data_IF_292730310281
#
_entry.id   IF_292730310281
#
_cell.length_a   1.000
_cell.length_b   1.000
_cell.length_c   1.000
_cell.angle_alpha   90.00
_cell.angle_beta   90.00
_cell.angle_gamma   90.00
#
_symmetry.space_group_name_H-M   'P 1'
#
loop_
_entity.id
_entity.type
_entity.pdbx_description
1 polymer ?
#
# COMPACT_ATOMS: atom_id res chain seq x y z
N UNK A 1 11.96 14.74 -26.65
CA UNK A 1 12.28 13.77 -25.71
C UNK A 1 12.02 13.87 -24.78
N UNK A 2 10.95 12.87 -23.81
CA UNK A 2 10.57 12.90 -22.59
C UNK A 2 10.93 11.77 -21.94
N UNK A 3 11.73 11.24 -21.56
CA UNK A 3 12.27 10.55 -21.05
C UNK A 3 11.40 9.98 -19.75
N UNK A 4 10.32 9.46 -19.56
CA UNK A 4 9.37 9.43 -18.47
C UNK A 4 10.10 8.35 -17.72
N UNK A 5 10.33 9.26 -16.36
CA UNK A 5 10.90 8.23 -14.99
C UNK A 5 9.94 7.14 -14.70
N UNK A 6 10.33 6.31 -14.37
CA UNK A 6 9.50 4.97 -13.96
C UNK A 6 8.94 4.82 -12.31
N UNK A 7 10.02 5.73 -11.89
CA UNK A 7 9.13 6.45 -10.54
C UNK A 7 8.83 7.66 -10.35
N UNK A 8 7.88 7.87 -10.26
CA UNK A 8 7.41 9.43 -10.53
C UNK A 8 7.58 10.70 -9.47
N UNK A 9 6.96 9.86 -8.36
CA UNK A 9 6.44 10.82 -7.02
C UNK A 9 7.25 10.12 -5.79
N UNK A 10 6.93 10.59 -4.87
CA UNK A 10 7.69 10.10 -3.47
C UNK A 10 7.31 10.90 -2.61
N UNK A 11 6.44 9.62 -1.49
CA UNK A 11 5.93 10.66 -0.35
C UNK A 11 5.75 9.54 0.96
N UNK A 12 5.03 10.35 1.72
CA UNK A 12 4.34 9.02 3.07
C UNK A 12 3.03 9.06 3.24
N UNK A 13 2.66 7.91 4.02
CA UNK A 13 1.22 7.80 4.61
C UNK A 13 1.12 8.98 5.36
N UNK A 14 -0.28 9.89 5.27
CA UNK A 14 -1.05 10.50 6.32
C UNK A 14 -1.57 9.60 7.73
N UNK A 15 -1.14 10.79 8.80
CA UNK A 15 -1.71 10.25 10.22
C UNK A 15 -3.68 9.70 9.93
N UNK A 16 -3.90 9.01 10.87
CA UNK A 16 -5.37 8.94 11.36
C UNK A 16 -5.45 9.56 12.90
N UNK A 17 -6.57 10.62 12.64
CA UNK A 17 -7.15 11.06 13.68
C UNK A 17 -8.20 10.64 14.56
N UNK A 18 -8.95 11.12 15.25
CA UNK A 18 -10.03 11.19 16.01
C UNK A 18 -11.35 11.39 15.10
N UNK A 19 -10.96 11.77 13.86
CA UNK A 19 -12.02 11.94 12.65
C UNK A 19 -12.75 13.68 12.78
N UNK A 20 -11.64 14.34 13.24
CA UNK A 20 -11.98 15.89 12.56
C UNK A 20 -11.22 16.14 11.79
N UNK A 21 -10.08 15.78 10.74
CA UNK A 21 -9.09 16.12 9.78
C UNK A 21 -7.95 16.79 10.21
N UNK A 22 -8.14 17.66 11.39
CA UNK A 22 -7.09 18.15 11.83
C UNK A 22 -5.71 17.43 11.53
N UNK A 23 -6.12 16.29 12.05
CA UNK A 23 -4.59 15.65 11.79
C UNK A 23 -3.79 15.26 10.39
N UNK A 24 -5.31 14.93 9.36
CA UNK A 24 -4.77 14.72 8.22
C UNK A 24 -4.41 16.27 7.42
N UNK A 25 -4.47 17.48 7.84
CA UNK A 25 -4.47 18.19 7.22
C UNK A 25 -2.78 18.63 8.22
N UNK A 26 -2.84 18.19 9.21
CA UNK A 26 -0.90 18.41 9.25
C UNK A 26 -0.47 17.50 9.10
N UNK A 27 -0.60 16.72 8.65
CA UNK A 27 0.31 15.18 8.23
C UNK A 27 0.77 15.91 6.60
N UNK A 28 -0.31 16.29 5.84
CA UNK A 28 -0.05 16.96 4.76
C UNK A 28 0.76 18.06 4.16
N UNK A 29 0.22 18.79 5.49
CA UNK A 29 1.24 20.34 5.81
C UNK A 29 3.04 19.91 6.21
N UNK A 30 3.38 18.42 7.23
CA UNK A 30 4.43 17.87 7.60
C UNK A 30 5.27 17.44 5.94
N UNK A 31 4.13 16.71 5.80
CA UNK A 31 4.38 16.25 4.40
C UNK A 31 5.26 16.64 3.46
N UNK A 32 4.59 17.82 2.80
CA UNK A 32 4.58 18.97 2.30
C UNK A 32 5.82 19.80 2.27
N UNK A 33 6.09 19.82 3.72
CA UNK A 33 7.05 20.77 4.20
C UNK A 33 8.77 20.13 4.28
N UNK A 34 8.59 19.08 4.20
CA UNK A 34 9.80 17.82 4.17
C UNK A 34 10.00 18.27 2.63
N UNK A 35 9.45 18.60 1.28
CA UNK A 35 9.42 18.23 0.12
C UNK A 35 9.36 17.28 -0.47
N UNK A 36 8.51 16.36 -0.19
CA UNK A 36 8.24 15.07 -0.48
C UNK A 36 6.92 15.58 -2.16
N UNK A 37 6.52 14.84 -3.00
CA UNK A 37 6.23 15.08 -3.60
C UNK A 37 4.71 14.35 -4.14
N UNK A 38 4.64 13.00 -2.82
CA UNK A 38 3.04 12.77 -2.82
C UNK A 38 2.74 12.46 -1.69
N UNK A 39 1.61 12.15 -1.29
CA UNK A 39 1.45 11.78 -0.13
C UNK A 39 -0.16 10.91 -0.11
N UNK A 40 -0.02 9.47 0.91
CA UNK A 40 -1.12 8.74 0.73
C UNK A 40 -2.15 8.70 1.84
N UNK A 41 -3.57 9.36 1.39
CA UNK A 41 -4.44 9.63 1.86
C UNK A 41 -5.29 8.10 3.03
N UNK A 42 -4.36 8.09 3.97
CA UNK A 42 -5.42 6.93 4.75
C UNK A 42 -6.39 7.17 5.42
N UNK A 43 -7.79 7.08 4.57
CA UNK A 43 -9.24 7.72 4.50
C UNK A 43 -9.63 6.50 5.22
N UNK A 44 -9.33 5.14 5.28
CA UNK A 44 -9.70 4.44 6.49
C UNK A 44 -10.40 4.71 7.70
N UNK A 45 -9.67 5.74 8.62
CA UNK A 45 -9.80 6.54 9.55
C UNK A 45 -10.71 8.01 9.60
N UNK A 46 -10.79 8.41 8.54
CA UNK A 46 -11.59 9.47 8.68
C UNK A 46 -13.03 9.35 8.52
N UNK A 47 -13.86 8.68 8.75
CA UNK A 47 -15.19 8.53 8.36
C UNK A 47 -16.17 8.94 7.59
N UNK A 48 -16.01 9.00 6.46
CA UNK A 48 -15.82 9.84 5.20
C UNK A 48 -16.88 8.90 4.45
N UNK A 49 -17.38 7.41 4.84
CA UNK A 49 -17.67 6.85 4.14
C UNK A 49 -18.71 5.71 5.39
N UNK A 50 -20.52 5.85 5.40
CA UNK A 50 -21.27 5.56 6.23
C UNK A 50 -22.36 4.42 5.59
N UNK A 51 -22.08 3.48 6.13
CA UNK A 51 -22.68 2.50 5.38
C UNK A 51 -22.96 2.31 3.99
N UNK A 52 -21.28 2.13 3.44
CA UNK A 52 -21.18 2.47 2.13
C UNK A 52 -21.27 3.66 1.17
N UNK A 53 -22.38 5.12 2.06
CA UNK A 53 -22.28 6.03 1.44
C UNK A 53 -21.47 7.10 2.16
N UNK A 54 -20.84 7.99 0.89
CA UNK A 54 -20.05 8.62 1.21
C UNK A 54 -21.43 9.85 1.86
N UNK A 55 -20.20 10.90 2.87
CA UNK A 55 -20.68 11.90 4.34
C UNK A 55 -20.23 13.07 3.03
N UNK A 56 -21.75 13.58 2.38
CA UNK A 56 -20.85 15.08 1.81
C UNK A 56 -20.22 15.72 2.39
N UNK A 57 -20.65 16.48 3.23
CA UNK A 57 -19.50 17.61 4.35
C UNK A 57 -18.43 17.11 4.95
N UNK A 58 -18.19 15.83 5.13
CA UNK A 58 -16.89 15.32 5.38
C UNK A 58 -16.16 15.37 4.02
N UNK A 59 -16.37 14.46 2.83
CA UNK A 59 -16.17 14.71 1.28
C UNK A 59 -15.48 16.07 1.02
N UNK A 60 -16.42 16.98 0.93
CA UNK A 60 -16.36 18.43 0.70
C UNK A 60 -14.77 19.12 1.81
N UNK A 61 -15.14 18.61 3.01
CA UNK A 61 -13.52 18.98 4.02
C UNK A 61 -12.41 18.43 3.20
N UNK A 62 -12.75 16.92 3.31
CA UNK A 62 -11.28 16.54 1.95
C UNK A 62 -10.85 17.24 1.28
N UNK A 63 -11.70 17.95 -0.09
CA UNK A 63 -11.45 18.07 -1.44
C UNK A 63 -11.00 19.78 -0.81
N UNK A 64 -11.14 20.31 0.50
CA UNK A 64 -11.04 21.85 0.71
C UNK A 64 -9.25 21.64 1.24
N UNK A 65 -8.98 20.44 2.03
CA UNK A 65 -7.81 19.96 2.64
C UNK A 65 -6.96 19.71 1.47
N UNK A 66 -6.90 18.93 1.25
CA UNK A 66 -6.11 18.28 -0.34
C UNK A 66 -5.83 19.57 -1.31
N UNK A 67 -6.21 20.51 -1.75
CA UNK A 67 -6.34 21.22 -2.93
C UNK A 67 -5.47 22.37 -1.82
N UNK A 68 -5.23 22.39 -0.63
CA UNK A 68 -4.01 23.39 0.09
C UNK A 68 -2.40 22.88 -0.04
N UNK A 69 -2.18 21.66 -0.71
CA UNK A 69 -1.19 21.03 -0.96
C UNK A 69 -0.72 20.71 -2.49
N UNK A 70 0.02 21.36 -3.27
CA UNK A 70 0.81 20.40 -3.99
C UNK A 70 1.54 19.33 -4.08
N UNK A 71 0.85 18.34 -4.10
CA UNK A 71 0.96 16.61 -3.99
C UNK A 71 0.64 16.07 -4.45
N UNK A 72 0.93 15.11 -5.83
CA UNK A 72 0.08 13.73 -5.72
C UNK A 72 -0.48 12.76 -4.70
N UNK A 73 -1.72 12.81 -4.89
CA UNK A 73 -2.24 11.72 -4.15
C UNK A 73 -2.73 9.61 -4.69
N UNK A 74 -2.33 9.35 -3.73
CA UNK A 74 -2.87 7.98 -3.58
C UNK A 74 -4.00 7.92 -2.33
N UNK A 75 -5.10 6.86 -2.07
CA UNK A 75 -5.61 6.86 -0.80
C UNK A 75 -5.29 5.56 -0.76
N UNK A 76 -5.06 5.19 0.67
CA UNK A 76 -5.25 4.10 1.25
C UNK A 76 -6.63 3.16 1.54
N UNK A 77 -7.16 2.23 1.09
CA UNK A 77 -8.39 2.06 1.35
C UNK A 77 -8.69 1.50 2.81
N UNK A 78 -9.87 0.44 3.00
CA UNK A 78 -9.73 0.34 4.33
C UNK A 78 -8.78 -0.80 4.47
N UNK A 79 -8.64 -0.72 5.91
CA UNK A 79 -7.45 -2.22 6.34
C UNK A 79 -8.28 -3.79 6.58
N UNK A 80 -9.13 -3.33 6.83
CA UNK A 80 -10.57 -4.88 6.37
C UNK A 80 -10.82 -5.17 5.18
N UNK A 81 -10.25 -4.56 3.67
CA UNK A 81 -10.63 -4.82 2.45
C UNK A 81 -10.49 -6.32 2.32
N UNK A 82 -11.20 -6.85 1.97
CA UNK A 82 -11.06 -8.63 1.52
C UNK A 82 -12.26 -8.86 0.58
N UNK A 83 -12.04 -8.72 -0.43
CA UNK A 83 -12.75 -10.05 -1.71
C UNK A 83 -12.78 -11.42 -1.53
N UNK A 84 -12.09 -11.92 -0.31
CA UNK A 84 -12.06 -13.43 -0.28
C UNK A 84 -13.66 -13.46 0.55
N UNK A 85 -14.03 -12.53 1.65
CA UNK A 85 -14.78 -12.79 2.62
C UNK A 85 -16.57 -12.85 1.67
N UNK A 86 -16.82 -14.07 1.34
CA UNK A 86 -18.08 -14.31 0.82
C UNK A 86 -19.38 -13.45 1.57
N UNK A 87 -19.41 -13.45 3.07
CA UNK A 87 -20.13 -12.87 3.85
C UNK A 87 -20.94 -11.54 3.68
N UNK A 88 -18.99 -10.86 3.17
CA UNK A 88 -19.26 -9.44 3.14
C UNK A 88 -19.21 -8.73 2.02
N UNK A 89 -19.03 -9.67 1.04
CA UNK A 89 -18.47 -9.21 -0.47
C UNK A 89 -19.26 -7.69 -0.93
N UNK A 90 -20.61 -8.27 -1.08
CA UNK A 90 -21.18 -6.57 -1.53
C UNK A 90 -21.05 -5.46 -0.76
N UNK A 91 -21.22 -5.73 0.49
CA UNK A 91 -20.75 -4.48 1.48
C UNK A 91 -19.11 -3.72 1.39
N UNK A 92 -17.94 -4.58 1.24
CA UNK A 92 -16.62 -4.55 0.52
C UNK A 92 -16.90 -3.54 -0.62
N UNK A 93 -17.22 -4.52 -1.65
CA UNK A 93 -17.55 -3.63 -3.05
C UNK A 93 -18.46 -2.71 -3.13
N UNK A 94 -19.38 -2.39 -1.98
CA UNK A 94 -19.88 -0.77 -2.22
C UNK A 94 -18.91 0.32 -1.54
N UNK A 95 -18.29 -0.43 -0.32
CA UNK A 95 -17.02 0.73 0.25
C UNK A 95 -16.21 1.41 -0.94
N UNK A 96 -15.83 -0.05 -1.47
CA UNK A 96 -14.51 0.48 -2.17
C UNK A 96 -15.18 1.57 -3.68
N UNK A 97 -16.53 0.64 -4.46
CA UNK A 97 -16.81 2.03 -5.04
C UNK A 97 -16.98 3.26 -4.67
N UNK A 98 -17.45 3.70 -3.31
CA UNK A 98 -17.17 4.93 -2.61
C UNK A 98 -15.77 5.73 -2.58
N UNK A 99 -15.14 5.31 -2.23
CA UNK A 99 -13.25 5.24 -2.17
C UNK A 99 -13.13 5.45 -3.73
N UNK A 100 -13.19 4.81 -4.42
CA UNK A 100 -12.98 5.61 -5.54
C UNK A 100 -13.20 6.61 -6.29
N UNK A 101 -15.00 6.42 -5.77
CA UNK A 101 -15.57 7.98 -5.92
C UNK A 101 -14.67 9.20 -5.21
N UNK A 102 -14.29 8.55 -3.66
CA UNK A 102 -13.49 9.94 -3.35
C UNK A 102 -12.02 10.31 -3.84
N UNK A 103 -11.46 9.35 -4.15
CA UNK A 103 -10.04 9.38 -4.62
C UNK A 103 -10.60 10.44 -6.25
N UNK A 104 -11.17 9.93 -6.83
CA UNK A 104 -11.69 11.16 -7.58
C UNK A 104 -12.05 12.04 -7.14
N UNK A 105 -12.83 12.51 -6.44
CA UNK A 105 -12.65 13.58 -5.87
C UNK A 105 -11.47 14.74 -5.34
N UNK A 106 -10.59 13.86 -4.39
CA UNK A 106 -9.58 14.19 -4.23
C UNK A 106 -8.28 13.89 -5.15
N UNK A 107 -8.77 13.91 -6.25
CA UNK A 107 -7.77 14.10 -7.67
C UNK A 107 -6.97 12.90 -7.41
N UNK A 108 -6.77 11.62 -6.10
CA UNK A 108 -6.14 10.64 -6.37
C UNK A 108 -6.30 9.79 -7.61
N UNK A 109 -4.94 9.34 -7.81
CA UNK A 109 -4.80 8.29 -9.34
C UNK A 109 -4.75 6.92 -9.00
N UNK A 110 -4.64 6.55 -7.35
CA UNK A 110 -4.48 5.43 -6.34
C UNK A 110 -5.46 4.68 -5.23
N UNK A 111 -6.32 3.81 -5.65
CA UNK A 111 -6.36 3.33 -4.64
C UNK A 111 -6.04 1.79 -3.86
N UNK A 112 -5.48 2.43 -2.59
CA UNK A 112 -4.73 0.75 -2.11
C UNK A 112 -5.34 -0.26 -1.90
N UNK A 113 -5.75 -1.70 -2.35
CA UNK A 113 -6.64 -2.65 -1.92
C UNK A 113 -5.73 -3.91 -1.12
N UNK A 114 -6.19 -4.44 -0.28
CA UNK A 114 -5.50 -5.21 0.87
C UNK A 114 -5.75 -6.58 0.01
N UNK A 115 -4.68 -7.34 -0.36
CA UNK A 115 -5.00 -8.53 -0.92
C UNK A 115 -5.77 -9.69 0.40
N UNK A 116 -6.71 -10.60 -0.48
CA UNK A 116 -7.23 -11.08 0.38
C UNK A 116 -7.30 -12.27 1.39
N UNK A 117 -7.71 -12.44 2.37
CA UNK A 117 -7.96 -13.02 3.54
C UNK A 117 -9.17 -14.08 3.72
N UNK A 118 -8.05 -15.40 4.06
CA UNK A 118 -9.34 -16.38 4.53
C UNK A 118 -8.86 -17.16 5.60
N UNK A 119 -9.78 -17.75 6.31
CA UNK A 119 -9.31 -18.93 7.66
C UNK A 119 -9.19 -20.34 6.86
N UNK A 120 -7.84 -20.72 8.02
CA UNK A 120 -7.63 -22.17 6.93
C UNK A 120 -8.71 -23.53 7.29
N UNK A 121 -9.53 -23.45 7.57
CA UNK A 121 -10.93 -24.36 7.04
C UNK A 121 -11.18 -24.27 5.91
N UNK A 122 -11.15 -23.16 4.84
CA UNK A 122 -11.19 -22.78 3.73
C UNK A 122 -9.77 -23.53 2.87
N UNK A 123 -9.07 -24.04 2.98
CA UNK A 123 -7.77 -24.00 2.78
C UNK A 123 -8.45 -24.96 1.08
N UNK A 124 -9.02 -26.07 1.33
CA UNK A 124 -9.64 -26.67 0.82
C UNK A 124 -10.64 -26.20 -0.95
N UNK A 125 -10.51 -24.76 -0.33
CA UNK A 125 -11.28 -24.04 -1.73
C UNK A 125 -10.28 -22.81 -1.85
N UNK A 126 -9.00 -22.50 -1.82
CA UNK A 126 -8.06 -21.20 -2.15
C UNK A 126 -8.66 -21.21 -3.48
N UNK A 127 -8.73 -22.09 -4.63
CA UNK A 127 -8.87 -22.15 -5.72
C UNK A 127 -10.16 -21.30 -6.21
N UNK A 128 -11.72 -21.28 -5.25
CA UNK A 128 -12.88 -20.87 -5.20
C UNK A 128 -13.01 -18.96 -4.66
N UNK A 129 -11.55 -18.61 -3.70
CA UNK A 129 -11.68 -17.75 -2.94
C UNK A 129 -10.43 -16.88 -4.04
N UNK A 130 -9.50 -17.37 -4.74
CA UNK A 130 -8.59 -16.83 -5.51
C UNK A 130 -9.67 -16.38 -6.56
N UNK A 131 -10.44 -17.00 -7.56
CA UNK A 131 -11.19 -16.69 -8.03
C UNK A 131 -12.33 -15.68 -7.91
N UNK A 132 -12.69 -15.87 -7.09
CA UNK A 132 -13.82 -14.94 -6.07
C UNK A 132 -13.14 -13.71 -5.85
N UNK A 133 -11.94 -13.30 -5.51
CA UNK A 133 -11.23 -12.36 -5.70
C UNK A 133 -10.93 -11.69 -6.70
N UNK A 134 -10.35 -12.63 -7.98
CA UNK A 134 -10.33 -11.92 -9.07
C UNK A 134 -11.51 -11.43 -9.74
N UNK A 135 -12.39 -12.03 -9.51
CA UNK A 135 -13.65 -11.44 -10.57
C UNK A 135 -14.18 -10.41 -9.79
N UNK A 136 -14.45 -10.07 -8.48
CA UNK A 136 -14.30 -8.49 -7.90
C UNK A 136 -13.45 -7.49 -7.96
N UNK A 137 -12.12 -7.86 -8.57
CA UNK A 137 -10.65 -7.05 -8.66
C UNK A 137 -11.65 -6.45 -10.29
N UNK A 138 -12.06 -7.93 -11.44
CA UNK A 138 -12.18 -7.30 -12.49
C UNK A 138 -13.28 -6.35 -12.88
N UNK A 139 -14.22 -6.70 -11.49
CA UNK A 139 -15.27 -5.77 -11.50
C UNK A 139 -14.95 -4.53 -11.17
N UNK A 140 -14.40 -4.32 -10.28
CA UNK A 140 -14.05 -3.26 -9.55
C UNK A 140 -13.25 -2.16 -10.42
N UNK A 141 -11.86 -2.83 -10.89
CA UNK A 141 -11.49 -2.14 -11.94
C UNK A 141 -11.94 -1.64 -13.37
N UNK A 142 -13.32 -2.44 -13.72
CA UNK A 142 -13.93 -1.45 -15.08
C UNK A 142 -14.73 -0.04 -14.00
N UNK A 143 -14.85 -0.10 -13.11
CA UNK A 143 -15.46 0.76 -12.45
C UNK A 143 -14.14 2.31 -12.05
N UNK A 144 -13.53 1.61 -11.48
CA UNK A 144 -12.17 2.31 -11.33
C UNK A 144 -12.15 3.15 -12.02
N UNK A 145 -12.16 2.75 -13.90
CA UNK A 145 -11.60 3.20 -15.46
C UNK A 145 -12.77 4.54 -15.58
N UNK A 146 -14.09 4.00 -14.75
CA UNK A 146 -14.89 5.62 -15.03
C UNK A 146 -14.14 7.05 -13.87
N UNK A 147 -13.99 6.61 -13.03
CA UNK A 147 -13.20 7.40 -12.63
C UNK A 147 -11.58 8.55 -12.56
N UNK A 148 -10.86 7.22 -13.63
CA UNK A 148 -9.85 7.49 -13.99
C UNK A 148 -8.85 7.08 -12.83
N UNK A 149 -9.12 6.40 -11.88
CA UNK A 149 -8.23 5.78 -10.70
C UNK A 149 -8.03 4.23 -11.12
N UNK A 150 -6.83 4.02 -10.64
CA UNK A 150 -6.12 2.78 -10.71
C UNK A 150 -6.20 1.80 -9.28
N UNK A 151 -6.27 0.61 -9.06
CA UNK A 151 -6.27 -0.11 -7.93
C UNK A 151 -4.63 -0.81 -7.80
N UNK A 152 -4.69 -0.74 -6.72
CA UNK A 152 -3.38 -0.81 -6.69
C UNK A 152 -3.44 -2.34 -5.35
N UNK A 153 -3.41 -3.98 -5.73
CA UNK A 153 -3.62 -4.63 -4.89
C UNK A 153 -1.95 -5.28 -3.97
N UNK A 154 -2.19 -5.09 -2.75
CA UNK A 154 -1.04 -4.99 -1.93
C UNK A 154 -1.08 -6.41 -1.36
N UNK A 155 0.47 -6.81 -0.91
CA UNK A 155 0.73 -7.96 -0.44
C UNK A 155 0.62 -7.89 1.12
N UNK A 156 0.04 -9.42 1.47
CA UNK A 156 0.03 -8.61 2.74
C UNK A 156 0.14 -10.29 3.55
N UNK A 157 0.78 -9.98 4.71
CA UNK A 157 1.36 -11.36 5.54
C UNK A 157 0.11 -11.80 6.07
N UNK A 158 0.09 -12.94 6.75
CA UNK A 158 -1.28 -14.17 7.67
C UNK A 158 -0.58 -13.29 9.28
N UNK A 159 -1.32 -13.28 9.80
CA UNK A 159 -0.97 -12.98 11.24
C UNK A 159 -0.81 -14.15 12.03
N UNK A 160 -1.02 -15.68 11.76
CA UNK A 160 -0.80 -17.09 11.83
C UNK A 160 -0.81 -18.05 10.43
N UNK A 161 -0.54 -19.36 10.90
CA UNK A 161 -0.75 -20.54 10.42
C UNK A 161 -2.27 -20.92 10.27
N UNK A 162 -3.07 -20.25 11.05
CA UNK A 162 -4.62 -20.23 11.08
C UNK A 162 -5.32 -19.37 9.84
N UNK A 163 -4.28 -18.51 8.97
CA UNK A 163 -4.79 -17.62 8.05
C UNK A 163 -3.62 -17.65 6.68
N UNK A 164 -4.76 -17.61 5.51
CA UNK A 164 -4.41 -17.59 4.13
C UNK A 164 -4.10 -16.71 4.09
N UNK A 165 -3.20 -15.81 3.17
CA UNK A 165 -2.84 -14.65 1.89
C UNK A 165 -2.12 -15.34 0.72
N UNK A 166 -2.35 -14.81 -0.06
CA UNK A 166 -1.45 -14.91 -1.19
C UNK A 166 -0.32 -14.16 -1.07
N UNK A 167 0.67 -15.54 -1.54
CA UNK A 167 1.96 -14.56 -1.26
C UNK A 167 2.21 -13.68 -2.56
N UNK A 168 3.63 -12.79 -2.89
CA UNK A 168 3.44 -11.82 -3.28
C UNK A 168 4.32 -12.52 -4.78
N UNK A 169 4.60 -13.40 -5.35
CA UNK A 169 4.10 -13.79 -6.12
C UNK A 169 2.62 -14.13 -6.75
N UNK A 170 1.97 -15.17 -6.13
CA UNK A 170 0.79 -14.98 -6.34
C UNK A 170 -0.17 -13.78 -6.58
N UNK A 171 -0.01 -12.54 -5.77
CA UNK A 171 -0.67 -11.75 -6.08
C UNK A 171 -0.40 -10.84 -7.21
N UNK A 172 1.19 -10.85 -7.63
CA UNK A 172 1.25 -10.81 -9.22
C UNK A 172 0.38 -11.88 -10.54
N UNK A 173 0.27 -12.52 -9.90
CA UNK A 173 -0.09 -13.80 -10.66
C UNK A 173 -1.94 -13.12 -10.78
N UNK A 174 -2.34 -13.02 -9.68
CA UNK A 174 -3.71 -12.66 -9.94
C UNK A 174 -3.39 -11.20 -10.61
N UNK A 175 -3.14 -9.93 -10.23
CA UNK A 175 -2.76 -8.87 -11.22
C UNK A 175 -2.96 -9.34 -13.01
N UNK A 176 -2.32 -10.19 -13.01
CA UNK A 176 -1.99 -10.49 -14.74
C UNK A 176 -3.04 -11.33 -14.92
N UNK A 177 -4.14 -12.31 -14.20
CA UNK A 177 -4.76 -12.63 -14.74
C UNK A 177 -5.50 -11.92 -15.16
N UNK A 178 -6.20 -10.55 -13.75
CA UNK A 178 -7.70 -9.94 -14.05
C UNK A 178 -7.00 -8.87 -15.53
N UNK A 179 -5.79 -8.75 -15.61
CA UNK A 179 -5.53 -8.05 -16.93
C UNK A 179 -6.08 -6.65 -17.76
N UNK A 180 -6.31 -5.92 -16.32
CA UNK A 180 -7.10 -4.78 -16.43
C UNK A 180 -5.87 -3.43 -16.62
N UNK A 181 -5.73 -2.38 -17.31
CA UNK A 181 -4.79 -1.33 -17.25
C UNK A 181 -5.30 -0.20 -15.71
N UNK A 182 -6.26 -0.57 -15.28
CA UNK A 182 -7.15 -0.24 -14.38
C UNK A 182 -6.56 -0.80 -12.49
N UNK A 183 -5.99 -2.19 -12.71
CA UNK A 183 -5.40 -2.65 -11.63
C UNK A 183 -4.11 -2.83 -11.92
N UNK A 184 -3.03 -2.55 -10.67
CA UNK A 184 -1.69 -3.22 -10.73
C UNK A 184 -1.94 -3.87 -9.11
N UNK A 185 -0.25 -4.30 -9.04
CA UNK A 185 0.31 -4.67 -7.79
C UNK A 185 0.59 -3.33 -6.88
N UNK A 186 0.50 -3.40 -5.78
CA UNK A 186 1.52 -2.56 -4.69
C UNK A 186 2.59 -3.87 -3.97
N UNK A 187 3.52 -3.45 -4.19
CA UNK A 187 4.82 -4.32 -3.14
C UNK A 187 4.72 -3.57 -1.96
N UNK A 188 4.22 -3.64 -0.90
CA UNK A 188 4.70 -3.55 0.45
C UNK A 188 5.65 -4.65 0.88
N UNK A 189 7.45 -4.13 0.95
CA UNK A 189 8.92 -5.12 1.07
C UNK A 189 8.66 -5.76 2.31
N UNK A 190 8.16 -4.96 3.23
CA UNK A 190 8.39 -5.76 4.90
C UNK A 190 7.35 -6.77 4.81
N UNK A 191 5.97 -6.42 4.48
CA UNK A 191 5.00 -7.65 4.66
C UNK A 191 5.48 -8.52 3.37
N UNK A 192 6.03 -8.16 2.01
CA UNK A 192 6.31 -9.98 1.46
C UNK A 192 7.67 -10.43 2.73
N UNK A 193 8.35 -9.43 3.11
CA UNK A 193 9.15 -10.25 3.98
C UNK A 193 8.87 -11.42 4.94
N UNK A 194 7.95 -10.36 5.56
CA UNK A 194 7.10 -11.22 7.17
C UNK A 194 6.32 -12.98 6.35
N UNK A 195 5.75 -12.54 5.50
CA UNK A 195 5.45 -13.33 4.88
C UNK A 195 6.12 -14.90 4.47
N UNK A 196 7.01 -14.27 3.34
CA UNK A 196 8.03 -15.24 3.19
C UNK A 196 8.61 -15.68 4.44
N UNK A 197 9.52 -15.25 4.61
CA UNK A 197 9.97 -16.15 6.46
C UNK A 197 8.92 -17.01 7.39
N UNK A 198 7.93 -16.60 7.21
CA UNK A 198 6.61 -17.50 7.78
C UNK A 198 6.71 -18.78 7.15
N UNK A 199 6.57 -18.68 5.66
CA UNK A 199 6.42 -19.59 4.93
C UNK A 199 7.90 -20.46 4.24
N UNK A 200 8.46 -19.89 4.95
CA UNK A 200 10.17 -20.03 3.95
C UNK A 200 10.32 -20.53 2.99
N UNK A 201 10.42 -19.17 2.59
CA UNK A 201 10.08 -18.88 0.84
C UNK A 201 11.23 -17.78 0.83
N UNK A 202 11.58 -17.68 -0.38
CA UNK A 202 12.88 -17.07 -0.86
C UNK A 202 11.91 -15.68 -1.53
N UNK A 203 12.20 -14.91 -0.69
CA UNK A 203 11.44 -13.39 -0.81
C UNK A 203 12.27 -12.74 -1.55
N UNK A 204 13.66 -12.62 -2.42
CA UNK A 204 13.85 -12.24 -3.61
C UNK A 204 13.18 -12.71 -4.36
N UNK A 205 12.92 -13.97 -4.92
CA UNK A 205 12.29 -14.68 -5.97
C UNK A 205 11.04 -14.13 -6.19
N UNK A 206 10.08 -13.97 -4.64
CA UNK A 206 8.35 -13.74 -4.37
C UNK A 206 8.80 -11.93 -4.62
N UNK A 207 9.19 -11.15 -4.27
CA UNK A 207 9.55 -9.81 -4.85
C UNK A 207 9.55 -9.66 -6.31
N UNK A 208 10.53 -10.11 -7.02
CA UNK A 208 11.11 -10.35 -8.25
C UNK A 208 10.06 -10.60 -9.23
N UNK A 209 9.23 -11.89 -8.99
CA UNK A 209 7.77 -12.41 -9.69
C UNK A 209 6.80 -10.67 -9.46
N UNK A 210 6.71 -9.99 -8.70
CA UNK A 210 5.54 -9.35 -8.43
C UNK A 210 5.94 -8.01 -9.07
N UNK A 211 7.01 -7.00 -9.15
CA UNK A 211 7.35 -6.40 -9.19
C UNK A 211 6.97 -5.86 -10.74
N UNK A 212 7.52 -6.56 -11.46
CA UNK A 212 6.82 -5.98 -12.98
C UNK A 212 5.99 -5.77 -13.24
N UNK A 213 4.78 -6.34 -12.50
CA UNK A 213 3.01 -5.39 -12.84
C UNK A 213 2.77 -4.55 -11.63
N UNK A 214 3.33 -3.56 -10.58
CA UNK A 214 3.98 -3.23 -9.56
C UNK A 214 3.93 -1.42 -9.82
N UNK A 215 2.55 -0.60 -9.47
CA UNK A 215 2.73 0.15 -9.58
C UNK A 215 2.61 1.43 -8.62
N UNK A 216 2.52 0.91 -7.55
CA UNK A 216 2.79 1.72 -6.27
C UNK A 216 3.37 1.09 -5.33
N UNK A 217 4.12 1.25 -4.40
CA UNK A 217 5.29 1.01 -3.39
C UNK A 217 5.44 1.15 -1.86
N UNK A 218 5.09 0.19 -1.58
CA UNK A 218 5.26 1.04 0.01
C UNK A 218 6.74 0.19 0.89
N UNK A 219 7.11 1.62 1.56
CA UNK A 219 8.76 1.47 1.57
C UNK A 219 8.91 1.60 3.11
N UNK A 220 9.20 0.86 4.03
CA UNK A 220 9.49 0.67 5.50
C UNK A 220 10.32 -0.19 5.80
N UNK A 221 10.96 -0.18 7.01
CA UNK A 221 11.93 -1.16 7.23
C UNK A 221 11.50 -1.86 8.10
N UNK A 222 12.07 -3.23 8.24
CA UNK A 222 11.60 -4.04 9.43
C UNK A 222 13.20 -5.29 9.05
N UNK A 223 12.71 -6.60 10.25
CA UNK A 223 13.53 -8.15 9.97
C UNK A 223 12.53 -9.11 9.51
N UNK A 224 12.17 -8.77 8.79
CA UNK A 224 11.19 -9.62 8.13
C UNK A 224 10.56 -11.05 9.41
N UNK A 225 10.74 -10.85 10.49
CA UNK A 225 10.35 -11.72 11.36
C UNK A 225 8.54 -11.71 12.05
N UNK A 226 7.80 -12.61 11.50
CA UNK A 226 6.72 -13.06 11.73
C UNK A 226 6.81 -13.00 13.18
N UNK A 227 5.19 -12.65 13.95
CA UNK A 227 4.66 -12.45 15.11
C UNK A 227 5.15 -13.52 15.66
N UNK A 228 5.60 -13.57 16.45
CA UNK A 228 6.56 -14.88 17.52
C UNK A 228 5.52 -14.95 18.72
N UNK A 229 5.15 -13.38 19.36
CA UNK A 229 4.92 -13.11 20.60
C UNK A 229 3.76 -12.25 20.09
N UNK A 230 2.48 -12.56 21.25
CA UNK A 230 0.79 -11.33 20.66
C UNK A 230 0.74 -10.46 21.96
N UNK A 231 1.91 -9.88 22.53
CA UNK A 231 2.12 -9.16 24.12
C UNK A 231 3.78 -8.55 24.33
N UNK A 232 3.20 -7.19 23.32
CA UNK A 232 4.63 -6.32 24.44
C UNK A 232 4.34 -5.16 25.33
N UNK A 233 4.89 -5.14 26.53
CA UNK A 233 4.66 -3.57 27.21
C UNK A 233 4.90 -2.28 26.93
N UNK A 234 5.70 -2.64 25.78
CA UNK A 234 6.42 -1.04 25.36
C UNK A 234 6.28 -1.33 23.98
N UNK A 235 5.75 -0.87 22.61
CA UNK A 235 5.76 -0.84 21.18
C UNK A 235 7.46 -1.17 20.97
N UNK A 236 8.34 0.06 21.56
CA UNK A 236 9.44 -0.26 21.15
C UNK A 236 10.01 -0.72 21.80
N UNK A 237 9.92 -2.68 22.57
CA UNK A 237 10.14 -3.59 22.72
C UNK A 237 9.98 -4.56 21.28
N UNK A 238 8.92 -4.61 20.68
CA UNK A 238 9.05 -4.90 18.94
C UNK A 238 10.59 -4.50 18.13
N UNK A 239 9.98 -3.10 18.15
CA UNK A 239 11.74 -2.41 17.28
C UNK A 239 12.39 -3.45 17.91
N UNK A 240 13.06 -3.29 19.40
CA UNK A 240 13.82 -3.70 19.36
C UNK A 240 14.43 -5.05 19.57
N UNK A 241 13.37 -6.01 19.58
CA UNK A 241 13.30 -7.59 19.32
C UNK A 241 13.44 -7.65 17.68
N UNK A 242 12.85 -6.94 16.79
CA UNK A 242 12.92 -6.87 14.94
C UNK A 242 11.87 -8.02 14.92
N UNK A 243 10.53 -7.52 15.70
CA UNK A 243 9.13 -8.99 15.39
C UNK A 243 8.26 -8.13 15.37
N UNK A 244 7.50 -8.42 13.96
CA UNK A 244 6.47 -8.27 13.25
C UNK A 244 6.42 -6.89 12.81
N UNK A 245 5.41 -6.21 12.03
CA UNK A 245 4.96 -5.29 10.69
C UNK A 245 5.43 -3.96 11.85
N UNK A 246 6.91 -3.36 11.38
CA UNK A 246 7.64 -2.47 12.59
C UNK A 246 7.71 -1.06 12.30
N UNK A 247 7.31 -0.57 10.75
CA UNK A 247 7.20 1.07 10.22
C UNK A 247 8.58 1.31 10.60
N UNK A 248 9.95 0.94 10.28
CA UNK A 248 11.02 1.57 10.51
C UNK A 248 11.21 2.50 9.49
N UNK A 249 11.87 3.45 10.03
CA UNK A 249 13.14 4.71 9.02
C UNK A 249 13.71 3.51 8.20
N UNK A 250 14.24 3.95 6.92
CA UNK A 250 14.88 3.16 5.89
C UNK A 250 16.16 3.21 6.58
N UNK A 251 16.46 1.87 6.29
CA UNK A 251 18.26 1.85 7.28
C UNK A 251 18.05 1.17 8.44
N UNK A 252 17.17 1.52 9.53
CA UNK A 252 16.91 0.91 10.55
C UNK A 252 16.79 -0.50 10.62
N UNK A 253 15.95 -1.39 9.45
CA UNK A 253 15.84 -2.78 9.43
C UNK A 253 17.35 -3.86 9.07
N UNK A 254 17.17 -4.78 8.36
CA UNK A 254 17.87 -5.59 7.34
C UNK A 254 17.39 -5.73 6.10
N UNK A 255 16.66 -4.76 5.47
CA UNK A 255 15.73 -5.03 4.06
C UNK A 255 17.37 -4.19 3.30
N UNK A 256 17.73 -5.71 2.03
CA UNK A 256 18.76 -4.59 1.08
C UNK A 256 18.26 -3.79 0.22
N UNK A 257 17.64 -2.71 0.38
CA UNK A 257 17.21 -1.37 -0.23
C UNK A 257 17.86 -1.13 -1.60
N UNK A 258 19.31 -1.02 -1.41
CA UNK A 258 20.26 -0.64 -2.63
C UNK A 258 19.82 -1.51 -3.71
N UNK A 259 20.50 -3.63 -2.95
CA UNK A 259 20.33 -4.47 -3.56
C UNK A 259 18.92 -4.53 -4.89
N UNK A 260 18.12 -4.37 -3.99
CA UNK A 260 16.37 -4.81 -4.16
C UNK A 260 16.26 -3.44 -5.77
N UNK A 261 16.32 -2.08 -5.16
CA UNK A 261 16.39 -1.29 -6.11
C UNK A 261 17.20 -1.60 -7.44
N UNK A 262 18.42 -1.88 -7.51
CA UNK A 262 19.24 -2.28 -8.43
C UNK A 262 18.82 -3.18 -9.40
N UNK A 263 18.39 -4.44 -9.19
CA UNK A 263 17.74 -5.44 -10.20
C UNK A 263 16.28 -5.12 -9.91
N UNK A 264 15.21 -4.85 -9.64
CA UNK A 264 13.72 -4.82 -9.88
C UNK A 264 13.42 -3.69 -10.55
N UNK A 265 12.27 -4.18 -11.41
CA UNK A 265 11.52 -3.65 -12.45
C UNK A 265 10.47 -3.00 -12.55
N UNK A 266 9.78 -1.79 -12.18
CA UNK A 266 8.53 -1.63 -11.93
C UNK A 266 7.35 -1.12 -13.38
N UNK A 267 6.19 -0.49 -13.07
CA UNK A 267 5.82 -0.25 -13.88
C UNK A 267 5.86 1.49 -14.36
N UNK A 268 5.36 1.87 -15.57
CA UNK A 268 5.99 3.46 -15.21
C UNK A 268 4.92 4.24 -14.61
N UNK A 269 5.06 5.35 -14.07
CA UNK A 269 4.42 6.15 -13.18
C UNK A 269 4.39 5.36 -11.92
N UNK A 270 4.73 5.11 -11.71
CA UNK A 270 4.76 4.49 -10.22
C UNK A 270 5.33 5.25 -9.14
N UNK A 271 4.26 5.35 -7.94
CA UNK A 271 4.70 5.94 -6.50
C UNK A 271 4.99 5.30 -5.87
N UNK A 272 5.90 5.81 -4.80
CA UNK A 272 6.90 5.25 -3.95
C UNK A 272 6.44 5.75 -2.14
N UNK A 273 5.60 5.25 -1.79
CA UNK A 273 4.81 5.92 -0.46
C UNK A 273 5.85 4.97 0.77
N UNK A 274 5.99 5.80 1.84
CA UNK A 274 7.00 5.60 2.88
C UNK A 274 5.78 5.24 4.29
N UNK A 275 5.34 4.53 4.96
CA UNK A 275 4.59 4.04 5.89
C UNK A 275 5.62 4.25 7.41
N UNK A 276 6.07 5.20 7.11
CA UNK A 276 7.08 5.86 8.25
C UNK A 276 6.13 7.03 9.20
N UNK A 277 5.34 6.71 9.51
CA UNK A 277 4.81 8.04 10.96
C UNK A 277 5.08 9.22 11.82
N UNK A 278 4.91 10.31 11.65
CA UNK A 278 5.56 11.06 12.57
C UNK A 278 5.33 11.23 13.78
N UNK A 279 4.19 10.28 14.17
CA UNK A 279 4.14 10.26 15.30
C UNK A 279 5.21 8.95 16.44
N UNK A 280 5.68 8.20 15.62
CA UNK A 280 6.54 7.67 16.09
C UNK A 280 8.61 7.76 15.70
N UNK A 281 8.41 8.29 14.46
CA UNK A 281 9.63 8.95 13.36
C UNK A 281 9.82 10.27 12.92
N UNK A 282 8.98 11.22 13.62
CA UNK A 282 8.65 12.42 12.47
C UNK A 282 10.20 12.68 12.49
N UNK A 283 11.72 12.61 14.04
CA UNK A 283 13.11 13.14 13.24
C UNK A 283 14.13 12.65 12.55
N UNK A 284 13.31 11.20 11.55
CA UNK A 284 13.96 10.39 10.59
C UNK A 284 13.43 10.66 9.28
N UNK A 285 12.59 11.02 9.37
CA UNK A 285 11.68 11.36 7.88
C UNK A 285 12.45 12.07 7.05
N UNK A 286 12.72 13.25 7.39
CA UNK A 286 13.86 13.86 6.33
C UNK A 286 15.10 13.12 6.24
N UNK A 287 15.54 11.69 7.12
CA UNK A 287 16.24 10.84 6.30
C UNK A 287 16.01 9.95 5.60
N UNK A 288 14.79 9.80 5.60
CA UNK A 288 14.12 8.18 5.45
C UNK A 288 13.70 9.00 3.77
N UNK A 289 13.55 10.01 3.91
CA UNK A 289 13.37 10.51 2.00
C UNK A 289 14.50 11.11 1.45
N UNK A 290 15.60 11.78 1.75
CA UNK A 290 17.07 11.75 1.65
C UNK A 290 17.75 10.14 0.89
N UNK A 291 16.95 8.83 1.75
CA UNK A 291 16.99 7.21 1.39
C UNK A 291 16.42 7.02 0.16
N UNK A 292 15.09 7.39 0.36
CA UNK A 292 14.37 6.71 -1.10
C UNK A 292 14.42 7.95 -2.16
N UNK A 293 14.62 9.15 -2.28
CA UNK A 293 15.31 9.72 -3.79
C UNK A 293 16.51 8.56 -4.18
N UNK A 294 17.11 8.51 -2.87
CA UNK A 294 18.36 7.88 -4.24
C UNK A 294 17.99 6.50 -4.62
N UNK A 295 17.03 5.66 -3.30
CA UNK A 295 16.30 4.33 -4.62
C UNK A 295 15.60 4.81 -5.57
N UNK A 296 14.60 5.70 -5.83
CA UNK A 296 14.61 6.66 -6.78
C UNK A 296 15.72 6.57 -8.14
N UNK A 297 16.32 7.14 -7.83
CA UNK A 297 17.62 7.71 -8.55
C UNK A 297 18.40 6.33 -9.52
N UNK A 298 18.51 5.41 -8.38
CA UNK A 298 18.58 3.94 -9.06
C UNK A 298 18.13 3.59 -10.04
N UNK A 299 16.27 3.11 -9.61
CA UNK A 299 15.81 2.75 -10.64
C UNK A 299 15.41 3.76 -12.63
N UNK A 300 15.43 4.98 -12.37
CA UNK A 300 15.31 5.72 -13.42
C UNK A 300 16.24 5.96 -13.75
N UNK A 301 17.94 6.08 -13.17
CA UNK A 301 18.93 6.28 -14.14
C UNK A 301 19.35 4.70 -14.82
N UNK A 302 19.01 3.59 -14.29
CA UNK A 302 19.08 2.39 -15.53
C UNK A 302 17.72 2.40 -16.64
N UNK A 303 16.90 2.85 -16.68
CA UNK A 303 16.22 3.28 -17.69
C UNK A 303 16.45 4.20 -18.37
N UNK A 304 17.71 4.99 -18.53
CA UNK A 304 18.08 5.82 -19.22
C UNK A 304 19.08 5.59 -19.94
N UNK A 305 19.75 4.07 -19.27
CA UNK A 305 20.81 3.15 -20.14
C UNK A 305 20.61 1.99 -20.80
N UNK A 306 19.03 1.69 -20.61
CA UNK A 306 18.65 0.98 -21.47
C UNK A 306 18.21 1.16 -22.49
#
# INVERSE_FOLDING_TARGET
>A
MNSASTITSVGFCTHTGGGNFDTLQASLRTISDLGATAAELSLYGEELIAGGRIVPGRAERLVEITRQFDLRYSVHGQIVSNFMDREHLDLQKTVVRAMLELCNRAEAGILVHHGGQAKMPALTRIGELDQMERDALAEMAEIAKGYGVRIALENIFALSDAEYRQTPEKVGETVKAVNSPNLCGLIDFSHAYIECTRLGLNWREQIRAMAPVSGHLHVHDSFGRPYSMTKFYHPAEATALGIGDLHLPIGWGDIPWQEIFSELTFLPDTMLIMEITGERFASEQADSLARALKLVDLVNSRRLAA
#
